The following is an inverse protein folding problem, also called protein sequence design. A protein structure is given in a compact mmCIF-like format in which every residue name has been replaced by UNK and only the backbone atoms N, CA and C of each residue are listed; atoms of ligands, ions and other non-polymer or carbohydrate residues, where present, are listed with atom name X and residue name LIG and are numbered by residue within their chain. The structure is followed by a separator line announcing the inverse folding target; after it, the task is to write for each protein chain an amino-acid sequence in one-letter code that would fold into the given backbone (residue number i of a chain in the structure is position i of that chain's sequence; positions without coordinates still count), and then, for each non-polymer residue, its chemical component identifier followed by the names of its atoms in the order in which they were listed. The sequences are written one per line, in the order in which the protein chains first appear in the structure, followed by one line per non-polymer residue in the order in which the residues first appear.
data_IF_047438144138
#
_entry.id   IF_047438144138
#
_cell.length_a   1.000
_cell.length_b   1.000
_cell.length_c   1.000
_cell.angle_alpha   90.00
_cell.angle_beta   90.00
_cell.angle_gamma   90.00
#
_symmetry.space_group_name_H-M   'P 1'
#
loop_
_entity.id
_entity.type
_entity.pdbx_description
1 polymer ?
#
# COMPACT_ATOMS: atom_id res chain seq x y z
N UNK A 1 -33.00 -52.55 -31.60
CA UNK A 1 -32.04 -52.70 -30.23
C UNK A 1 -31.64 -51.16 -29.88
N UNK A 2 -31.33 -50.50 -28.90
CA UNK A 2 -32.03 -49.06 -28.42
C UNK A 2 -29.88 -49.20 -27.94
N UNK A 3 -28.95 -48.43 -28.58
CA UNK A 3 -28.20 -47.94 -28.53
C UNK A 3 -28.12 -46.59 -27.59
N UNK A 4 -27.34 -46.64 -25.93
CA UNK A 4 -27.73 -45.71 -25.33
C UNK A 4 -26.20 -45.35 -25.38
N UNK A 5 -26.10 -44.21 -25.84
CA UNK A 5 -24.53 -43.15 -25.68
C UNK A 5 -24.71 -42.75 -24.49
N UNK A 6 -23.48 -43.53 -24.10
CA UNK A 6 -23.12 -43.23 -22.48
C UNK A 6 -22.61 -41.44 -22.13
N UNK A 7 -23.55 -40.36 -22.16
CA UNK A 7 -23.09 -38.91 -21.60
C UNK A 7 -22.61 -38.79 -20.07
N UNK A 8 -21.68 -39.27 -20.04
CA UNK A 8 -20.40 -39.09 -19.15
C UNK A 8 -21.25 -37.57 -17.82
N UNK A 9 -21.51 -38.08 -16.68
CA UNK A 9 -21.88 -36.91 -15.47
C UNK A 9 -20.92 -35.10 -15.67
N UNK A 10 -20.18 -35.16 -16.37
CA UNK A 10 -19.56 -33.67 -16.74
C UNK A 10 -20.57 -32.54 -17.59
N UNK A 11 -21.23 -33.51 -18.60
CA UNK A 11 -22.10 -33.07 -19.62
C UNK A 11 -23.60 -32.57 -18.55
N UNK A 12 -23.99 -33.21 -17.88
CA UNK A 12 -25.17 -32.44 -17.04
C UNK A 12 -25.00 -31.20 -15.91
N UNK A 13 -23.73 -30.95 -15.74
CA UNK A 13 -23.64 -29.68 -14.99
C UNK A 13 -23.63 -28.10 -15.74
N UNK A 14 -23.13 -28.55 -16.92
CA UNK A 14 -23.45 -27.02 -17.72
C UNK A 14 -25.00 -26.57 -18.32
N UNK A 15 -26.17 -27.85 -18.13
CA UNK A 15 -27.38 -27.07 -18.28
C UNK A 15 -27.79 -26.97 -17.30
N UNK A 16 -27.31 -26.86 -15.81
CA UNK A 16 -28.18 -26.44 -14.52
C UNK A 16 -28.07 -25.12 -14.11
N UNK A 17 -26.91 -24.24 -15.00
CA UNK A 17 -26.85 -23.15 -14.31
C UNK A 17 -27.21 -22.37 -15.55
N UNK A 18 -28.16 -22.64 -16.67
CA UNK A 18 -28.41 -21.71 -17.80
C UNK A 18 -27.60 -20.70 -18.31
N UNK A 19 -26.64 -21.48 -19.46
CA UNK A 19 -26.35 -20.71 -19.80
C UNK A 19 -25.17 -19.74 -19.66
N UNK A 20 -24.60 -19.14 -18.44
CA UNK A 20 -23.37 -18.55 -17.90
C UNK A 20 -22.08 -19.45 -18.12
N UNK A 21 -21.56 -18.11 -19.25
CA UNK A 21 -20.26 -18.93 -19.83
C UNK A 21 -18.77 -19.31 -18.87
N UNK A 22 -18.16 -20.34 -18.51
CA UNK A 22 -17.31 -20.86 -17.64
C UNK A 22 -16.54 -19.70 -17.46
N UNK A 23 -16.24 -18.81 -17.96
CA UNK A 23 -15.59 -17.64 -18.06
C UNK A 23 -16.00 -16.58 -16.80
N UNK A 24 -17.30 -16.10 -17.13
CA UNK A 24 -18.08 -15.44 -16.44
C UNK A 24 -18.26 -16.45 -14.76
N UNK A 25 -18.05 -17.30 -14.96
CA UNK A 25 -18.04 -18.14 -13.21
C UNK A 25 -16.85 -18.31 -13.13
N UNK A 26 -15.82 -18.06 -13.41
CA UNK A 26 -14.23 -18.12 -13.22
C UNK A 26 -14.17 -16.59 -12.63
N UNK A 27 -14.35 -15.60 -13.42
CA UNK A 27 -14.37 -14.58 -12.99
C UNK A 27 -14.91 -13.85 -11.62
N UNK A 28 -15.94 -14.26 -11.69
CA UNK A 28 -17.40 -13.97 -10.46
C UNK A 28 -16.86 -14.94 -9.44
N UNK A 29 -16.05 -16.25 -9.62
CA UNK A 29 -15.11 -16.83 -8.45
C UNK A 29 -14.35 -15.97 -7.79
N UNK A 30 -13.49 -15.76 -8.59
CA UNK A 30 -11.93 -14.51 -8.39
C UNK A 30 -12.50 -13.65 -7.62
N UNK A 31 -13.55 -13.22 -7.79
CA UNK A 31 -13.67 -12.11 -6.78
C UNK A 31 -14.26 -12.04 -5.54
N UNK A 32 -14.78 -13.17 -5.18
CA UNK A 32 -15.04 -13.94 -3.58
C UNK A 32 -13.95 -13.47 -3.13
N UNK A 33 -14.25 -13.32 -1.64
CA UNK A 33 -13.56 -13.18 -0.84
C UNK A 33 -12.85 -14.57 -0.11
N UNK A 34 -14.31 -15.35 0.23
CA UNK A 34 -13.77 -16.73 0.57
C UNK A 34 -12.50 -17.28 -0.44
N UNK A 35 -12.32 -17.57 -2.16
CA UNK A 35 -12.03 -17.61 -2.58
C UNK A 35 -10.29 -17.22 -2.09
N UNK A 36 -10.10 -15.76 -1.94
CA UNK A 36 -8.86 -15.01 -1.51
C UNK A 36 -8.36 -15.78 -0.31
N UNK A 37 -9.25 -15.86 1.22
CA UNK A 37 -9.09 -17.00 2.28
C UNK A 37 -8.61 -18.16 1.91
N UNK A 38 -9.19 -18.88 1.26
CA UNK A 38 -8.79 -20.24 0.74
C UNK A 38 -7.37 -20.33 0.55
N UNK A 39 -7.11 -19.37 -1.09
CA UNK A 39 -5.63 -19.36 -0.99
C UNK A 39 -4.71 -19.49 -0.69
N UNK A 40 -5.23 -18.00 0.54
CA UNK A 40 -4.23 -17.63 1.68
C UNK A 40 -3.64 -18.38 2.69
N UNK A 41 -5.15 -19.51 3.28
CA UNK A 41 -4.63 -20.76 3.84
C UNK A 41 -4.54 -21.69 2.85
N UNK A 42 -4.42 -22.41 2.50
CA UNK A 42 -3.45 -23.19 1.27
C UNK A 42 -2.06 -22.20 1.10
N UNK A 43 -1.78 -21.26 1.09
CA UNK A 43 0.00 -20.98 1.27
C UNK A 43 0.80 -21.16 2.65
N UNK A 44 -0.23 -20.88 4.13
CA UNK A 44 0.51 -21.29 5.02
C UNK A 44 0.42 -22.78 5.58
N UNK A 45 0.06 -23.54 4.31
CA UNK A 45 0.62 -25.11 4.57
C UNK A 45 -0.17 -25.67 5.85
N UNK A 46 0.08 -25.84 6.20
CA UNK A 46 -0.50 -26.66 8.27
C UNK A 46 -0.50 -25.77 8.89
N UNK A 47 -0.46 -24.48 9.18
CA UNK A 47 -1.03 -23.57 9.92
C UNK A 47 -1.67 -22.96 9.24
N UNK A 48 -2.86 -22.95 8.23
CA UNK A 48 -3.42 -22.57 7.73
C UNK A 48 -4.92 -23.44 7.77
N UNK A 49 -6.31 -22.77 7.65
CA UNK A 49 -7.31 -22.95 7.94
C UNK A 49 -7.56 -24.40 7.28
N UNK A 50 -8.02 -25.34 7.95
CA UNK A 50 -8.61 -26.35 6.81
C UNK A 50 -9.99 -26.85 6.38
N UNK A 51 -10.50 -25.07 6.57
CA UNK A 51 -12.05 -24.88 6.38
C UNK A 51 -12.65 -23.54 6.38
N UNK A 52 -13.08 -23.30 4.94
CA UNK A 52 -13.95 -22.02 4.90
C UNK A 52 -15.31 -21.78 5.18
N UNK A 53 -16.06 -21.09 5.74
CA UNK A 53 -17.43 -21.13 6.08
C UNK A 53 -18.29 -20.61 4.71
N UNK A 54 -18.63 -20.61 3.98
CA UNK A 54 -19.31 -19.80 2.38
C UNK A 54 -20.73 -19.57 2.62
N UNK A 55 -20.84 -18.24 2.28
CA UNK A 55 -22.35 -18.12 2.25
C UNK A 55 -23.03 -17.45 3.68
N UNK A 56 -24.32 -17.43 3.29
CA UNK A 56 -24.83 -16.78 4.89
C UNK A 56 -25.29 -17.84 5.65
N UNK A 57 -25.29 -19.18 5.24
CA UNK A 57 -25.95 -20.57 6.32
C UNK A 57 -24.20 -20.74 6.52
N UNK A 58 -23.04 -19.97 6.68
CA UNK A 58 -21.53 -20.67 7.18
C UNK A 58 -21.44 -22.02 7.15
N UNK A 59 -21.78 -22.22 5.44
CA UNK A 59 -21.24 -24.04 5.61
C UNK A 59 -20.26 -24.41 5.11
N UNK A 60 -19.37 -25.14 6.36
CA UNK A 60 -17.45 -25.11 6.54
C UNK A 60 -17.45 -26.15 4.85
N UNK A 61 -16.83 -25.56 4.23
CA UNK A 61 -15.98 -25.99 2.60
C UNK A 61 -14.81 -26.04 3.16
N UNK A 62 -13.99 -27.67 2.54
CA UNK A 62 -13.06 -27.66 2.53
C UNK A 62 -12.04 -27.13 1.94
N UNK A 63 -11.05 -26.49 2.55
CA UNK A 63 -9.91 -25.31 2.02
C UNK A 63 -9.21 -26.16 0.36
N UNK A 64 -9.03 -27.41 0.09
CA UNK A 64 -8.76 -28.04 -0.90
C UNK A 64 -9.85 -28.17 -2.07
N UNK A 65 -10.86 -27.74 -1.73
CA UNK A 65 -12.16 -28.02 -2.56
C UNK A 65 -12.09 -26.61 -3.55
N UNK A 66 -11.38 -25.60 -3.02
CA UNK A 66 -11.18 -24.28 -3.52
C UNK A 66 -10.47 -24.22 -4.91
N UNK A 67 -9.79 -25.08 -4.75
CA UNK A 67 -8.43 -24.66 -6.25
C UNK A 67 -8.51 -26.48 -7.13
N UNK A 68 -9.78 -27.15 -6.65
CA UNK A 68 -10.19 -28.33 -7.58
C UNK A 68 -11.43 -27.08 -8.27
N UNK A 69 -11.90 -26.67 -7.65
CA UNK A 69 -13.53 -26.05 -8.74
C UNK A 69 -12.77 -25.07 -9.83
N UNK A 70 -11.54 -24.23 -9.25
CA UNK A 70 -10.87 -23.15 -10.07
C UNK A 70 -10.42 -24.03 -11.25
N UNK A 71 -9.55 -25.26 -11.20
CA UNK A 71 -8.96 -26.28 -12.38
C UNK A 71 -10.21 -26.06 -13.11
N UNK A 72 -11.26 -27.03 -13.12
CA UNK A 72 -12.64 -27.43 -13.49
C UNK A 72 -12.78 -26.41 -14.27
N UNK A 73 -13.34 -24.92 -13.52
CA UNK A 73 -13.45 -23.87 -15.04
C UNK A 73 -12.48 -23.47 -15.53
N UNK A 74 -10.93 -23.02 -15.31
CA UNK A 74 -9.71 -22.66 -15.85
C UNK A 74 -9.81 -24.30 -17.23
N UNK A 75 -10.33 -25.39 -16.92
CA UNK A 75 -10.25 -26.60 -18.22
C UNK A 75 -11.60 -26.52 -18.88
N UNK A 76 -12.66 -25.79 -18.51
CA UNK A 76 -14.17 -25.51 -19.08
C UNK A 76 -13.71 -24.25 -20.45
N UNK A 77 -12.83 -23.07 -19.41
CA UNK A 77 -12.50 -21.74 -20.19
C UNK A 77 -11.56 -22.15 -21.47
N UNK A 78 -10.50 -23.10 -21.00
CA UNK A 78 -9.92 -23.45 -22.13
C UNK A 78 -10.45 -23.99 -23.88
N UNK A 79 -11.50 -24.67 -22.79
CA UNK A 79 -12.25 -25.76 -24.04
C UNK A 79 -12.92 -24.51 -24.62
N UNK A 80 -13.41 -23.78 -23.86
CA UNK A 80 -14.84 -22.51 -24.74
C UNK A 80 -13.93 -21.86 -25.56
N UNK A 81 -12.47 -21.39 -25.29
CA UNK A 81 -11.84 -20.70 -25.51
C UNK A 81 -11.27 -20.78 -26.77
N UNK A 82 -11.20 -22.64 -26.80
CA UNK A 82 -10.46 -23.40 -27.90
C UNK A 82 -11.84 -23.19 -29.24
N UNK A 83 -13.00 -23.34 -28.57
CA UNK A 83 -13.85 -22.98 -29.47
C UNK A 83 -14.51 -22.02 -30.47
N UNK A 84 -13.56 -20.93 -29.41
CA UNK A 84 -13.84 -19.19 -30.52
C UNK A 84 -12.88 -19.21 -31.08
N UNK A 85 -11.48 -19.41 -30.54
CA UNK A 85 -10.35 -19.36 -31.57
C UNK A 85 -10.30 -19.58 -33.26
N UNK A 86 -11.09 -19.84 -33.80
CA UNK A 86 -11.21 -20.82 -35.35
C UNK A 86 -10.73 -20.26 -36.11
N UNK A 87 -9.32 -21.06 -36.78
CA UNK A 87 -8.29 -21.57 -37.76
C UNK A 87 -8.02 -20.37 -38.20
N UNK A 88 -7.49 -19.03 -37.08
CA UNK A 88 -7.06 -17.73 -37.48
C UNK A 88 -5.85 -17.39 -37.15
N UNK A 89 -4.66 -18.07 -38.66
CA UNK A 89 -3.49 -18.28 -38.46
C UNK A 89 -2.63 -16.94 -38.12
N UNK A 90 -3.34 -15.95 -37.47
CA UNK A 90 -2.71 -14.41 -37.01
C UNK A 90 -2.13 -15.08 -35.66
N UNK A 91 -2.62 -15.75 -35.10
CA UNK A 91 -2.69 -16.47 -33.48
C UNK A 91 -1.37 -16.42 -32.85
N UNK A 92 0.07 -16.16 -33.53
CA UNK A 92 1.28 -16.29 -32.72
C UNK A 92 2.18 -15.35 -32.55
N UNK A 93 1.55 -13.87 -33.11
CA UNK A 93 2.39 -12.26 -32.80
C UNK A 93 3.31 -12.53 -31.97
N UNK A 94 2.35 -12.46 -30.69
CA UNK A 94 2.96 -12.53 -29.26
C UNK A 94 3.97 -13.37 -29.00
N UNK A 95 4.17 -14.55 -29.91
CA UNK A 95 5.57 -15.05 -29.94
C UNK A 95 6.83 -14.81 -30.39
N UNK A 96 6.82 -13.61 -31.19
CA UNK A 96 7.99 -13.03 -31.73
C UNK A 96 8.25 -11.67 -31.11
N UNK A 97 9.56 -12.18 -30.67
CA UNK A 97 10.39 -11.02 -30.69
C UNK A 97 10.88 -9.25 -31.17
N UNK A 98 11.23 -8.79 -30.75
CA UNK A 98 11.72 -7.43 -31.61
C UNK A 98 12.55 -7.98 -33.05
N UNK A 99 13.10 -8.62 -32.30
CA UNK A 99 14.04 -9.19 -33.70
C UNK A 99 13.58 -9.86 -35.16
N UNK A 100 11.92 -10.19 -34.65
CA UNK A 100 11.49 -11.48 -35.40
C UNK A 100 11.28 -12.94 -35.85
N UNK A 101 11.74 -13.18 -34.69
CA UNK A 101 12.34 -14.40 -33.57
C UNK A 101 11.56 -15.19 -32.96
N UNK A 102 11.08 -16.38 -32.92
CA UNK A 102 10.24 -16.72 -31.78
C UNK A 102 10.83 -17.34 -30.54
N UNK A 103 10.46 -16.95 -29.61
CA UNK A 103 10.42 -17.16 -27.62
C UNK A 103 10.19 -18.46 -27.71
N UNK A 104 10.61 -19.52 -28.45
CA UNK A 104 10.17 -21.13 -27.75
C UNK A 104 9.56 -21.59 -28.59
N UNK A 105 9.29 -22.75 -28.61
CA UNK A 105 8.75 -23.41 -29.30
C UNK A 105 6.96 -23.07 -29.36
N UNK A 106 6.13 -22.50 -30.80
CA UNK A 106 4.56 -22.19 -30.40
C UNK A 106 3.82 -23.27 -30.57
N UNK A 107 4.43 -24.81 -31.33
CA UNK A 107 3.48 -25.70 -30.73
C UNK A 107 2.93 -26.17 -28.97
N UNK A 108 4.47 -26.04 -28.51
CA UNK A 108 3.85 -26.50 -26.98
C UNK A 108 3.22 -25.34 -25.98
N UNK A 109 2.29 -26.26 -25.25
CA UNK A 109 1.10 -24.99 -24.57
C UNK A 109 2.15 -24.68 -23.57
N UNK A 110 3.07 -24.73 -23.05
CA UNK A 110 3.84 -24.56 -22.29
C UNK A 110 4.52 -23.21 -22.43
N UNK A 111 5.10 -23.05 -23.78
CA UNK A 111 6.29 -22.44 -24.05
C UNK A 111 5.50 -20.99 -24.32
N UNK A 112 4.01 -20.84 -24.97
CA UNK A 112 2.90 -20.01 -25.04
C UNK A 112 2.88 -19.00 -23.89
N UNK A 113 2.29 -20.17 -22.68
CA UNK A 113 1.75 -19.64 -21.54
C UNK A 113 2.95 -19.09 -20.67
N UNK A 114 4.38 -19.54 -21.30
CA UNK A 114 5.18 -18.91 -20.37
C UNK A 114 5.50 -17.01 -21.17
N UNK A 115 5.23 -16.98 -22.25
CA UNK A 115 5.60 -15.72 -22.94
C UNK A 115 5.02 -14.89 -22.75
N UNK A 116 3.45 -15.25 -22.57
CA UNK A 116 2.33 -14.77 -21.88
C UNK A 116 2.41 -14.55 -20.79
N UNK A 117 3.25 -14.83 -20.13
CA UNK A 117 3.27 -14.46 -17.86
C UNK A 117 4.60 -13.61 -18.16
N UNK A 118 5.58 -14.06 -19.50
CA UNK A 118 6.41 -12.60 -19.78
C UNK A 118 5.99 -11.37 -19.61
N UNK A 119 5.04 -11.72 -20.88
CA UNK A 119 4.64 -10.09 -21.51
C UNK A 119 3.56 -9.72 -20.69
N UNK A 120 2.95 -10.36 -19.57
CA UNK A 120 2.14 -9.73 -18.41
C UNK A 120 2.76 -8.80 -17.34
N UNK A 121 4.47 -9.47 -17.31
CA UNK A 121 5.30 -9.15 -16.14
C UNK A 121 5.81 -7.74 -16.72
N UNK A 122 5.97 -7.87 -18.06
CA UNK A 122 6.51 -6.49 -18.52
C UNK A 122 5.57 -5.51 -18.58
N UNK A 123 4.43 -5.84 -18.82
CA UNK A 123 3.35 -4.58 -18.84
C UNK A 123 3.04 -3.90 -17.55
N UNK A 124 3.33 -5.05 -16.76
CA UNK A 124 3.21 -4.55 -15.13
C UNK A 124 4.46 -3.60 -14.54
N UNK A 125 5.39 -4.09 -15.06
CA UNK A 125 6.62 -3.39 -15.00
C UNK A 125 6.64 -1.80 -15.28
N UNK A 126 6.47 -1.80 -16.99
CA UNK A 126 5.83 -0.54 -17.79
C UNK A 126 5.21 0.35 -16.79
N UNK A 127 4.01 -0.31 -16.22
CA UNK A 127 2.93 0.70 -15.44
C UNK A 127 3.48 1.18 -14.24
N UNK A 128 4.55 0.35 -13.75
CA UNK A 128 4.90 0.72 -12.01
C UNK A 128 6.23 1.83 -12.22
N UNK A 129 6.87 1.52 -13.52
CA UNK A 129 7.71 2.64 -13.62
C UNK A 129 7.32 4.17 -14.14
N UNK A 130 5.98 3.96 -14.76
CA UNK A 130 5.35 4.96 -15.57
C UNK A 130 4.53 5.90 -14.26
N UNK A 131 3.76 4.82 -13.19
CA UNK A 131 3.71 5.56 -12.00
C UNK A 131 4.22 6.14 -11.22
N UNK A 132 5.65 5.45 -11.17
CA UNK A 132 7.04 6.06 -10.45
C UNK A 132 7.70 7.09 -11.33
N UNK A 133 7.78 7.72 -12.61
CA UNK A 133 8.14 8.93 -13.07
C UNK A 133 6.90 9.46 -12.71
N UNK A 134 5.66 9.57 -12.72
CA UNK A 134 4.66 10.32 -12.65
C UNK A 134 4.40 10.70 -11.44
N UNK A 135 5.01 10.39 -10.33
CA UNK A 135 5.21 11.18 -9.19
C UNK A 135 6.03 12.11 -8.77
N UNK A 136 5.32 13.55 -8.64
CA UNK A 136 6.35 14.63 -8.29
C UNK A 136 7.40 14.19 -8.07
N UNK A 137 8.76 14.69 -7.68
CA UNK A 137 9.88 14.51 -7.11
C UNK A 137 9.58 14.32 -6.02
N UNK A 138 9.44 13.06 -5.36
CA UNK A 138 8.80 13.63 -3.96
C UNK A 138 10.20 14.22 -2.80
N UNK A 139 11.41 13.93 -3.58
CA UNK A 139 12.88 14.48 -3.24
C UNK A 139 12.64 16.09 -3.05
N UNK A 140 11.84 16.68 -3.80
CA UNK A 140 11.98 18.43 -3.49
C UNK A 140 10.81 18.51 -2.52
N UNK A 141 10.08 17.63 -2.15
CA UNK A 141 8.71 17.89 -1.04
C UNK A 141 9.80 17.33 0.49
N UNK A 142 10.42 16.36 0.11
CA UNK A 142 11.25 15.88 1.21
C UNK A 142 12.38 16.73 1.79
N UNK A 143 13.08 17.70 0.51
CA UNK A 143 14.11 18.73 0.57
C UNK A 143 13.57 20.21 1.31
N UNK A 144 12.58 20.22 1.21
CA UNK A 144 11.61 21.61 1.47
C UNK A 144 11.13 21.29 2.89
N UNK A 145 10.73 20.48 3.45
CA UNK A 145 9.89 19.98 4.62
C UNK A 145 11.52 20.07 5.11
N UNK A 146 12.44 19.00 4.89
CA UNK A 146 13.57 19.30 6.38
C UNK A 146 14.29 20.47 6.27
N UNK A 147 14.12 21.51 5.00
CA UNK A 147 14.51 23.06 5.28
C UNK A 147 13.86 23.71 6.12
N UNK A 148 12.49 23.61 6.22
CA UNK A 148 11.60 24.07 6.88
C UNK A 148 11.73 23.74 8.73
N UNK A 149 12.11 22.53 8.77
CA UNK A 149 12.65 21.95 9.95
C UNK A 149 13.60 22.41 10.72
N UNK A 150 14.68 22.20 9.92
CA UNK A 150 15.98 23.14 10.52
C UNK A 150 15.70 24.48 10.50
N UNK A 151 14.71 25.41 9.95
CA UNK A 151 15.38 26.30 10.36
C UNK A 151 13.98 26.98 11.54
N UNK A 152 13.38 26.01 11.61
CA UNK A 152 12.02 25.92 12.83
C UNK A 152 13.34 25.80 14.01
N UNK A 153 13.92 24.58 13.96
CA UNK A 153 14.56 24.49 14.66
C UNK A 153 15.83 25.45 15.47
N UNK A 154 16.31 26.25 14.55
CA UNK A 154 17.09 27.52 14.45
C UNK A 154 16.66 28.64 14.94
N UNK A 155 15.50 28.92 14.67
CA UNK A 155 14.87 29.66 15.01
C UNK A 155 14.49 29.56 16.91
N UNK A 156 14.31 28.25 17.41
CA UNK A 156 13.62 28.14 19.16
C UNK A 156 15.30 28.04 19.22
N UNK A 157 16.21 27.55 19.10
CA UNK A 157 17.41 27.73 19.28
C UNK A 157 17.96 29.01 19.85
N UNK A 158 17.52 29.80 18.78
CA UNK A 158 18.29 31.23 18.82
C UNK A 158 16.87 32.15 20.24
N UNK A 159 15.59 32.06 20.11
CA UNK A 159 14.88 32.26 20.94
C UNK A 159 15.49 32.11 22.56
N UNK A 160 15.77 30.86 22.63
CA UNK A 160 16.38 30.16 24.34
C UNK A 160 17.27 30.61 24.03
N UNK A 161 18.11 31.09 23.35
CA UNK A 161 19.58 31.33 23.80
C UNK A 161 19.32 33.21 24.20
N UNK A 162 18.47 33.95 23.74
CA UNK A 162 17.89 35.38 23.93
C UNK A 162 17.51 35.40 25.31
N UNK A 163 16.63 34.57 25.57
CA UNK A 163 15.93 34.24 26.94
C UNK A 163 16.95 33.94 28.18
N UNK A 164 18.03 33.39 27.87
CA UNK A 164 18.74 33.02 28.77
C UNK A 164 19.80 34.41 29.24
N UNK A 165 20.30 34.72 28.05
CA UNK A 165 20.88 36.12 28.33
C UNK A 165 19.99 36.87 28.93
N UNK A 166 18.42 37.39 28.29
CA UNK A 166 17.86 38.10 29.14
C UNK A 166 17.79 37.98 30.79
N UNK A 167 17.27 36.56 31.16
CA UNK A 167 17.57 36.46 32.48
C UNK A 167 19.20 36.82 33.22
N UNK A 168 20.11 36.14 32.63
CA UNK A 168 21.02 36.87 33.38
C UNK A 168 21.61 38.34 33.21
N UNK A 169 21.48 38.82 32.48
CA UNK A 169 21.00 40.31 32.30
C UNK A 169 20.14 41.42 33.68
N UNK A 170 18.86 40.33 33.72
CA UNK A 170 18.31 40.97 34.67
C UNK A 170 18.46 40.55 36.12
N UNK A 171 19.46 39.39 36.54
CA UNK A 171 19.84 38.60 37.95
C UNK A 171 21.28 39.60 38.18
N UNK A 172 22.07 40.02 36.69
CA UNK A 172 22.72 41.50 37.44
C UNK A 172 22.31 42.59 37.58
N UNK A 173 21.51 43.05 37.16
CA UNK A 173 20.59 44.09 37.68
C UNK A 173 20.05 43.75 38.91
N UNK A 174 19.68 43.36 39.57
CA UNK A 174 19.05 42.80 40.92
C UNK A 174 20.24 42.63 41.58
N UNK A 175 21.15 41.92 41.25
CA UNK A 175 22.03 42.13 42.06
C UNK A 175 23.35 43.64 42.61
N UNK A 176 23.11 44.49 41.43
CA UNK A 176 23.84 45.83 41.14
C UNK A 176 22.78 46.41 41.86
N UNK A 177 21.62 46.53 42.20
CA UNK A 177 20.61 47.15 42.87
C UNK A 177 20.33 46.82 43.99
N UNK A 178 20.61 45.62 44.56
CA UNK A 178 21.11 44.95 46.14
C UNK A 178 21.77 45.46 46.15
N UNK A 179 22.84 45.50 45.72
CA UNK A 179 24.54 46.08 46.68
C UNK A 179 24.25 47.73 46.72
N UNK A 180 23.60 48.50 46.07
CA UNK A 180 23.54 49.98 45.93
C UNK A 180 22.07 50.04 47.05
N UNK A 181 21.58 49.77 47.50
CA UNK A 181 20.82 49.42 48.37
C UNK A 181 21.03 49.27 49.87
N UNK A 182 22.21 48.43 49.97
CA UNK A 182 22.90 47.97 50.74
C UNK A 182 23.71 48.80 51.09
N UNK A 183 24.15 49.39 49.74
CA UNK A 183 25.56 50.70 50.37
C UNK A 183 24.96 51.85 51.21
N UNK A 184 23.61 52.12 50.72
CA UNK A 184 22.85 53.19 51.35
C UNK A 184 21.93 52.81 52.13
N UNK A 185 21.87 52.17 53.13
CA UNK A 185 21.28 51.83 54.53
C UNK A 185 20.41 53.67 55.04
N UNK A 186 21.07 54.70 55.03
CA UNK A 186 20.85 55.82 55.79
C UNK A 186 20.03 56.81 54.99
N UNK A 187 19.92 57.18 53.65
CA UNK A 187 19.19 58.13 53.13
C UNK A 187 17.87 58.57 53.58
N UNK A 188 16.74 57.92 54.35
CA UNK A 188 15.63 58.12 55.03
C UNK A 188 15.69 58.38 55.42
N UNK A 189 17.06 58.63 56.59
CA UNK A 189 16.70 59.77 57.83
C UNK A 189 17.42 61.19 57.50
N UNK A 190 17.47 61.25 56.76
CA UNK A 190 18.00 63.28 56.04
C UNK A 190 17.27 63.77 56.04
N UNK A 191 15.84 63.46 55.43
CA UNK A 191 14.63 64.59 54.78
C UNK A 191 14.03 65.32 56.06
N UNK A 192 14.26 65.10 57.45
CA UNK A 192 13.07 65.24 58.45
C UNK A 192 14.21 66.54 59.05
N UNK A 193 15.01 66.90 58.65
CA UNK A 193 16.20 68.27 59.20
C UNK A 193 15.68 69.64 58.98
N UNK A 194 15.61 69.88 57.86
CA UNK A 194 15.22 71.36 57.07
C UNK A 194 13.49 71.72 57.21
N UNK A 195 12.28 70.93 57.91
CA UNK A 195 11.32 71.68 58.13
C UNK A 195 10.98 72.54 59.59
N UNK A 196 11.88 72.81 60.34
CA UNK A 196 11.85 73.01 61.96
C UNK A 196 12.45 74.55 62.08
N UNK A 197 13.28 75.30 61.14
CA UNK A 197 13.76 76.34 61.75
C UNK A 197 13.21 77.47 61.20
N UNK A 198 12.12 77.67 60.89
CA UNK A 198 11.58 79.32 60.34
C UNK A 198 10.53 79.36 61.52
N UNK A 199 10.57 79.00 62.67
CA UNK A 199 9.73 79.77 64.22
C UNK A 199 10.60 80.57 65.11
N UNK A 200 11.64 81.84 64.21
CA UNK A 200 11.82 82.65 66.00
C UNK A 200 11.87 84.33 65.04
#
# INVERSE_FOLDING_TARGET
MLSGSPGGPTGALTSLFGGTRAIDQLMSLSQRPEMAMALGALGLGKLGRQSIDVGPSRVPVPTAAFPNLYAQLADQVVTEAAELAGDSESELTYMVDSSGEYVGDPGFARDRASRVWDLLNEAQAERLFEYIAGLPAMETQAVEYERDLLDQAEAYARQTDEAYYDAMDLQDAEAIESELEAAWPEAEGLVDWEMTNERF
#
